data_IF_575184708618
#
_entry.id   IF_575184708618
#
_cell.length_a   1.000
_cell.length_b   1.000
_cell.length_c   1.000
_cell.angle_alpha   90.00
_cell.angle_beta   90.00
_cell.angle_gamma   90.00
#
_symmetry.space_group_name_H-M   'P 1'
#
loop_
_entity.id
_entity.type
_entity.pdbx_description
1 polymer ?
#
# COMPACT_ATOMS: atom_id res chain seq x y z
N UNK A 1 4.40 14.32 12.29
CA UNK A 1 2.91 14.24 12.26
C UNK A 1 2.83 12.91 13.35
N UNK A 2 3.48 12.49 14.55
CA UNK A 2 3.71 12.00 15.67
C UNK A 2 2.51 13.13 16.72
N UNK A 3 2.38 14.36 16.44
CA UNK A 3 1.13 15.36 17.33
C UNK A 3 -0.02 15.11 16.52
N UNK A 4 -0.78 14.47 15.91
CA UNK A 4 -1.98 13.77 15.47
C UNK A 4 -2.67 12.72 16.14
N UNK A 5 -1.71 11.63 16.54
CA UNK A 5 -1.82 10.51 17.46
C UNK A 5 -2.65 10.71 19.04
N UNK A 6 -2.91 11.84 19.33
CA UNK A 6 -3.30 11.92 20.50
C UNK A 6 -4.55 11.86 21.76
N UNK A 7 -5.54 11.39 20.53
CA UNK A 7 -6.72 10.85 20.69
C UNK A 7 -6.67 9.33 21.24
N UNK A 8 -7.04 8.87 22.26
CA UNK A 8 -7.08 7.71 22.93
C UNK A 8 -8.63 6.85 21.86
N UNK A 9 -7.73 6.09 20.63
CA UNK A 9 -8.89 5.83 19.65
C UNK A 9 -9.12 3.66 20.22
N UNK A 10 -10.53 3.99 21.32
CA UNK A 10 -10.32 2.94 22.14
C UNK A 10 -11.33 1.81 21.36
N UNK A 11 -11.60 2.09 20.04
CA UNK A 11 -12.19 0.79 19.47
C UNK A 11 -11.73 1.30 17.58
N UNK A 12 -11.75 0.08 17.10
CA UNK A 12 -11.48 -0.40 15.83
C UNK A 12 -12.18 0.85 14.60
N UNK A 13 -13.71 1.25 14.98
CA UNK A 13 -14.12 1.91 14.16
C UNK A 13 -13.91 3.38 14.45
N UNK A 14 -13.70 3.97 15.34
CA UNK A 14 -12.52 4.72 15.45
C UNK A 14 -11.62 5.46 14.98
N UNK A 15 -10.81 3.94 14.79
CA UNK A 15 -9.05 3.96 14.27
C UNK A 15 -9.74 4.24 12.18
N UNK A 16 -10.55 3.45 12.05
CA UNK A 16 -10.69 3.03 10.48
C UNK A 16 -11.21 4.75 10.34
N UNK A 17 -12.25 5.29 11.05
CA UNK A 17 -12.61 6.70 10.88
C UNK A 17 -11.62 7.77 10.48
N UNK A 18 -10.52 7.63 11.57
CA UNK A 18 -9.80 8.61 11.41
C UNK A 18 -8.44 8.51 10.06
N UNK A 19 -8.74 7.29 9.51
CA UNK A 19 -7.83 6.84 8.58
C UNK A 19 -8.12 7.40 7.23
N UNK A 20 -9.67 7.24 7.36
CA UNK A 20 -10.36 7.50 5.88
C UNK A 20 -11.35 8.98 6.23
N UNK A 21 -11.64 9.02 7.04
CA UNK A 21 -12.28 10.51 6.97
C UNK A 21 -11.95 11.40 7.78
N UNK A 22 -11.06 11.58 8.86
CA UNK A 22 -10.94 12.78 9.47
C UNK A 22 -9.49 13.99 8.65
N UNK A 23 -10.57 15.19 8.82
CA UNK A 23 -10.27 16.32 8.18
C UNK A 23 -8.90 16.25 8.81
N UNK A 24 -8.57 16.33 10.06
CA UNK A 24 -7.21 16.39 10.56
C UNK A 24 -6.30 15.52 10.15
N UNK A 25 -6.27 14.72 10.04
CA UNK A 25 -5.65 13.68 8.50
C UNK A 25 -5.07 13.89 7.41
N UNK A 26 -4.29 14.72 7.11
CA UNK A 26 -3.76 15.28 6.07
C UNK A 26 -3.26 13.76 4.83
N UNK A 27 -3.57 12.37 5.61
CA UNK A 27 -3.03 11.09 4.97
C UNK A 27 -4.62 10.10 4.90
N UNK A 28 -5.55 11.06 4.93
CA UNK A 28 -6.69 9.86 5.33
C UNK A 28 -6.97 9.56 3.24
N UNK A 29 -7.97 7.97 3.55
CA UNK A 29 -7.98 7.78 1.85
C UNK A 29 -8.66 8.87 1.27
N UNK A 30 -9.10 9.61 1.71
CA UNK A 30 -10.54 10.07 0.71
C UNK A 30 -9.26 11.62 0.08
N UNK A 31 -8.56 12.06 1.24
CA UNK A 31 -7.50 13.00 0.57
C UNK A 31 -6.16 12.42 -0.61
N UNK A 32 -5.94 10.88 -0.05
CA UNK A 32 -5.25 10.31 -1.09
C UNK A 32 -5.37 10.06 -2.25
N UNK A 33 -6.75 9.98 -2.22
CA UNK A 33 -7.74 9.35 -3.48
C UNK A 33 -8.23 10.69 -4.31
N UNK A 34 -8.23 12.14 -3.88
CA UNK A 34 -8.52 13.47 -4.46
C UNK A 34 -7.34 13.78 -4.92
N UNK A 35 -6.16 13.40 -4.23
CA UNK A 35 -5.01 13.98 -5.08
C UNK A 35 -4.60 12.53 -6.03
N UNK A 36 -4.42 11.81 -5.83
CA UNK A 36 -4.44 10.82 -6.80
C UNK A 36 -5.00 10.73 -8.19
N UNK A 37 -6.24 11.42 -8.34
CA UNK A 37 -7.04 12.23 -9.03
C UNK A 37 -6.99 13.35 -9.61
N UNK A 38 -6.79 14.57 -8.76
CA UNK A 38 -5.96 15.51 -9.53
C UNK A 38 -4.25 15.39 -10.48
N UNK A 39 -3.71 14.44 -9.60
CA UNK A 39 -2.52 14.23 -10.48
C UNK A 39 -2.95 13.67 -11.70
N UNK A 40 -3.59 12.36 -11.70
CA UNK A 40 -4.36 11.69 -13.03
C UNK A 40 -4.66 13.09 -14.15
N UNK A 41 -5.39 13.93 -13.28
CA UNK A 41 -5.89 14.95 -14.48
C UNK A 41 -4.87 15.67 -15.10
N UNK A 42 -3.74 15.78 -14.21
CA UNK A 42 -2.91 16.87 -14.67
C UNK A 42 -2.05 16.20 -15.96
N UNK A 43 -2.00 14.75 -16.15
CA UNK A 43 -1.44 14.00 -16.95
C UNK A 43 -2.32 13.03 -17.70
N UNK A 44 -3.26 13.52 -18.07
CA UNK A 44 -4.44 12.81 -18.80
C UNK A 44 -4.13 12.27 -20.00
N UNK A 45 -3.20 12.82 -20.51
CA UNK A 45 -2.80 12.53 -22.24
C UNK A 45 -1.85 11.50 -22.11
N UNK A 46 -1.02 11.25 -20.91
CA UNK A 46 0.10 10.07 -20.74
C UNK A 46 -0.55 8.44 -20.00
N UNK A 47 -1.73 9.17 -19.71
CA UNK A 47 -2.45 7.51 -19.47
C UNK A 47 -3.48 6.83 -20.14
N UNK A 48 -3.88 6.16 -19.80
CA UNK A 48 -5.02 5.04 -20.56
C UNK A 48 -6.46 6.06 -20.14
N UNK A 49 -7.24 5.86 -20.54
CA UNK A 49 -8.38 6.42 -20.71
C UNK A 49 -9.21 5.61 -19.47
N UNK A 50 -8.95 4.49 -19.36
CA UNK A 50 -9.21 3.50 -18.27
C UNK A 50 -9.10 3.42 -17.08
N UNK A 51 -7.19 3.88 -16.73
CA UNK A 51 -6.96 4.40 -15.65
C UNK A 51 -7.54 5.72 -15.45
N UNK A 52 -7.84 6.42 -15.82
CA UNK A 52 -8.53 8.07 -15.57
C UNK A 52 -9.89 7.87 -15.13
N UNK A 53 -10.75 6.84 -15.81
CA UNK A 53 -11.90 6.23 -15.95
C UNK A 53 -11.99 5.61 -14.23
N UNK A 54 -11.02 4.87 -13.86
CA UNK A 54 -11.40 4.19 -12.85
C UNK A 54 -11.06 4.66 -11.51
N UNK A 55 -9.77 5.61 -11.78
CA UNK A 55 -9.18 6.73 -10.34
C UNK A 55 -10.48 7.93 -10.42
N UNK A 56 -11.11 8.62 -11.37
CA UNK A 56 -12.30 8.89 -11.13
C UNK A 56 -13.90 8.89 -10.39
N UNK A 57 -13.74 7.35 -10.94
CA UNK A 57 -15.14 6.82 -10.38
C UNK A 57 -14.73 6.07 -8.77
N UNK A 58 -13.68 5.88 -8.26
CA UNK A 58 -13.12 5.87 -7.18
C UNK A 58 -14.02 6.90 -6.37
N UNK A 59 -13.13 8.36 -6.85
CA UNK A 59 -13.21 9.66 -6.35
C UNK A 59 -14.68 10.03 -6.05
N UNK A 60 -15.89 9.55 -7.05
CA UNK A 60 -17.26 9.63 -6.98
C UNK A 60 -17.90 8.85 -6.14
N UNK A 61 -17.27 7.61 -6.18
CA UNK A 61 -18.28 7.13 -4.77
C UNK A 61 -17.53 7.27 -3.53
N UNK A 62 -16.25 7.40 -3.40
CA UNK A 62 -16.07 8.03 -1.79
C UNK A 62 -16.13 9.21 -1.57
N UNK A 63 -16.91 10.53 -2.44
CA UNK A 63 -17.18 11.99 -2.29
C UNK A 63 -18.69 11.50 -2.14
N UNK A 64 -18.98 10.86 -2.17
CA UNK A 64 -20.67 10.67 -1.84
C UNK A 64 -21.00 10.65 -0.46
N UNK A 65 -22.12 11.27 0.04
CA UNK A 65 -22.49 11.21 1.37
C UNK A 65 -22.97 9.87 2.10
N UNK A 66 -23.74 9.04 1.11
CA UNK A 66 -23.91 7.62 1.03
C UNK A 66 -22.97 6.72 1.12
N UNK A 67 -21.06 7.15 0.94
CA UNK A 67 -20.23 6.14 1.17
C UNK A 67 -20.34 6.34 2.84
N UNK A 68 -20.30 7.49 3.63
CA UNK A 68 -20.32 7.39 5.09
C UNK A 68 -20.95 7.35 5.44
N UNK A 69 -22.33 7.20 4.87
CA UNK A 69 -23.45 6.24 5.45
C UNK A 69 -23.18 5.23 5.50
N UNK A 70 -23.07 4.66 4.59
CA UNK A 70 -22.21 2.80 4.34
C UNK A 70 -21.41 2.44 5.34
N UNK A 71 -20.54 3.39 5.75
CA UNK A 71 -18.93 2.61 6.77
C UNK A 71 -20.08 2.37 7.79
N UNK A 72 -20.86 3.96 8.43
CA UNK A 72 -21.67 3.71 9.86
C UNK A 72 -22.89 2.35 9.79
N UNK A 73 -23.11 1.67 8.68
CA UNK A 73 -24.04 0.90 8.92
C UNK A 73 -23.46 -0.41 8.45
N UNK A 74 -22.19 -0.80 8.11
CA UNK A 74 -21.69 -1.70 7.69
C UNK A 74 -20.93 -2.43 8.39
N UNK A 75 -19.78 -3.81 8.42
CA UNK A 75 -18.94 -4.29 9.38
C UNK A 75 -17.70 -3.68 9.05
N UNK A 76 -17.35 -2.98 9.78
CA UNK A 76 -16.04 -2.64 9.43
C UNK A 76 -14.33 -3.34 8.38
N UNK A 77 -14.99 -4.93 8.69
CA UNK A 77 -13.97 -5.38 7.82
C UNK A 77 -14.24 -5.38 6.66
N UNK A 78 -15.54 -5.73 5.85
CA UNK A 78 -16.55 -5.73 4.68
C UNK A 78 -16.72 -4.46 4.14
N UNK A 79 -16.60 -3.25 4.95
CA UNK A 79 -16.04 -2.14 4.20
C UNK A 79 -14.92 -1.69 3.86
N UNK A 80 -13.67 -2.63 4.47
CA UNK A 80 -12.34 -1.84 4.45
C UNK A 80 -12.02 -2.65 2.79
N UNK A 81 -12.86 -3.75 2.97
CA UNK A 81 -12.51 -5.11 1.43
C UNK A 81 -13.36 -4.89 0.57
N UNK A 82 -14.55 -3.55 0.35
CA UNK A 82 -14.70 -2.88 -1.00
C UNK A 82 -13.88 -1.93 -1.02
N UNK A 83 -12.82 -1.24 -0.43
CA UNK A 83 -12.42 -0.54 -0.66
C UNK A 83 -11.11 -1.05 -1.53
N UNK A 84 -10.27 -2.29 -0.98
CA UNK A 84 -9.40 -2.97 -1.57
C UNK A 84 -10.03 -3.43 -2.78
N UNK A 85 -11.19 -3.86 -3.53
CA UNK A 85 -11.60 -3.88 -4.58
C UNK A 85 -11.16 -3.03 -5.89
N UNK A 86 -11.22 -1.47 -5.56
CA UNK A 86 -10.91 -0.55 -5.98
C UNK A 86 -9.46 -0.39 -6.55
N UNK A 87 -8.77 -0.51 -5.09
CA UNK A 87 -7.19 -0.85 -5.79
C UNK A 87 -7.24 -1.98 -6.64
N UNK A 88 -7.23 -3.28 -6.87
CA UNK A 88 -7.38 -4.59 -7.48
C UNK A 88 -7.90 -4.07 -8.70
N UNK A 89 -9.08 -3.31 -8.87
CA UNK A 89 -9.62 -2.84 -10.39
C UNK A 89 -8.50 -1.67 -10.80
N UNK A 90 -7.85 -0.71 -10.66
CA UNK A 90 -6.95 0.14 -10.59
C UNK A 90 -5.76 -0.61 -11.43
N UNK A 91 -5.15 -1.66 -10.18
CA UNK A 91 -3.88 -2.33 -10.81
C UNK A 91 -4.41 -2.83 -12.12
N UNK A 92 -5.38 -3.49 -11.59
CA UNK A 92 -5.46 -4.85 -13.11
C UNK A 92 -5.59 -3.35 -14.38
N UNK A 93 -6.77 -2.82 -14.01
CA UNK A 93 -7.03 -1.53 -15.35
C UNK A 93 -5.34 -1.10 -16.33
N UNK A 94 -4.76 -0.39 -15.26
CA UNK A 94 -3.19 0.00 -15.30
C UNK A 94 -2.41 -1.09 -16.00
N UNK A 95 -2.31 -2.46 -15.76
CA UNK A 95 -1.68 -3.32 -16.14
C UNK A 95 -1.88 -3.89 -17.32
N UNK A 96 -3.21 -4.16 -17.90
CA UNK A 96 -4.58 -4.27 -19.14
C UNK A 96 -4.03 -3.43 -20.43
N UNK A 97 -3.99 -1.75 -19.96
CA UNK A 97 -4.77 -1.17 -20.80
C UNK A 97 -3.08 0.52 -20.82
N UNK A 98 -2.18 0.40 -20.13
CA UNK A 98 -1.45 1.55 -20.26
C UNK A 98 -0.15 0.72 -21.13
N UNK A 99 -0.02 2.02 -21.82
CA UNK A 99 1.09 1.70 -22.77
C UNK A 99 2.70 1.74 -21.68
N UNK A 100 3.37 0.84 -22.50
CA UNK A 100 4.89 0.58 -21.94
C UNK A 100 5.94 1.49 -21.98
N UNK A 101 5.16 2.95 -22.31
CA UNK A 101 6.45 3.62 -21.99
C UNK A 101 6.74 4.55 -21.25
N UNK A 102 6.81 5.72 -20.67
CA UNK A 102 7.65 6.66 -19.57
C UNK A 102 6.80 6.64 -18.63
N UNK A 103 5.60 7.01 -18.96
CA UNK A 103 4.29 7.12 -17.92
C UNK A 103 4.18 5.93 -17.17
N UNK A 104 3.99 4.41 -17.84
CA UNK A 104 4.06 3.44 -17.76
C UNK A 104 5.52 3.21 -16.64
N UNK A 105 6.28 3.83 -16.61
CA UNK A 105 7.53 3.21 -15.80
C UNK A 105 7.68 4.56 -14.29
N UNK A 106 7.17 5.84 -15.33
CA UNK A 106 6.60 6.47 -13.88
C UNK A 106 6.19 5.89 -12.73
N UNK A 107 4.88 5.93 -13.12
CA UNK A 107 4.07 5.08 -11.98
C UNK A 107 4.17 3.93 -11.27
N UNK A 108 5.40 3.09 -12.14
CA UNK A 108 5.70 1.46 -11.10
C UNK A 108 6.59 2.33 -10.40
N UNK A 109 7.83 3.11 -10.72
CA UNK A 109 8.60 3.91 -9.69
C UNK A 109 8.04 4.36 -8.46
N UNK A 110 7.06 5.63 -8.24
CA UNK A 110 5.95 5.45 -7.55
C UNK A 110 5.69 4.86 -6.71
N UNK A 111 4.92 3.33 -7.65
CA UNK A 111 4.66 2.43 -6.80
C UNK A 111 5.61 1.43 -5.40
N UNK A 112 6.41 1.21 -6.20
CA UNK A 112 7.58 0.46 -5.88
C UNK A 112 8.75 1.50 -4.51
N UNK A 113 8.93 2.68 -4.90
CA UNK A 113 9.51 3.50 -3.71
C UNK A 113 8.20 3.66 -2.68
N UNK A 114 7.34 3.89 -2.67
CA UNK A 114 6.16 3.80 -1.88
C UNK A 114 6.28 2.38 -0.81
N UNK A 115 6.21 1.16 -1.51
CA UNK A 115 6.36 -0.10 -1.22
C UNK A 115 7.61 -0.29 -0.12
N UNK A 116 8.61 0.45 -0.30
CA UNK A 116 9.98 0.70 0.10
C UNK A 116 9.98 1.34 1.74
N UNK A 117 9.36 2.32 1.44
CA UNK A 117 9.12 2.96 2.23
C UNK A 117 7.97 2.37 3.45
N UNK A 118 6.85 1.84 3.16
CA UNK A 118 5.62 0.62 3.43
C UNK A 118 6.65 0.04 4.38
N UNK A 119 7.45 -1.09 3.99
CA UNK A 119 8.01 -1.69 4.07
C UNK A 119 8.93 -1.71 5.17
N UNK A 120 9.51 -0.45 5.39
CA UNK A 120 10.89 0.61 6.16
C UNK A 120 9.78 0.50 7.57
N UNK A 121 9.00 1.57 7.17
CA UNK A 121 7.85 1.59 8.54
C UNK A 121 7.35 0.37 9.12
N UNK A 122 6.96 -0.74 8.37
CA UNK A 122 6.32 -1.84 9.28
C UNK A 122 7.24 -2.34 10.17
N UNK A 123 8.38 -2.70 9.72
CA UNK A 123 9.62 -2.84 10.41
C UNK A 123 9.97 -1.73 11.73
N UNK A 124 10.18 -0.71 11.19
CA UNK A 124 10.48 0.00 12.16
C UNK A 124 9.56 0.27 13.47
N UNK A 125 8.19 0.25 13.34
CA UNK A 125 7.54 0.16 14.28
C UNK A 125 7.39 -1.21 14.87
N UNK A 126 7.49 -2.38 14.36
CA UNK A 126 6.98 -3.59 14.72
C UNK A 126 8.80 -4.18 15.57
N UNK A 127 9.43 -3.53 15.49
CA UNK A 127 10.59 -3.56 16.20
C UNK A 127 10.35 -3.11 17.28
N UNK A 128 10.76 -1.57 17.40
CA UNK A 128 10.17 -0.59 18.45
C UNK A 128 8.89 -1.20 19.70
N UNK A 129 8.30 -1.66 19.05
CA UNK A 129 6.92 -2.51 19.58
C UNK A 129 7.52 -3.65 20.52
N UNK A 130 8.45 -4.54 19.79
CA UNK A 130 9.23 -5.60 20.68
C UNK A 130 9.81 -5.35 21.69
N UNK A 131 10.31 -4.12 21.85
CA UNK A 131 11.24 -3.45 23.11
C UNK A 131 10.40 -3.74 24.22
N UNK A 132 9.23 -4.21 24.61
CA UNK A 132 8.29 -3.53 25.86
C UNK A 132 7.32 -4.57 25.95
N UNK A 133 7.83 -6.15 24.64
CA UNK A 133 6.81 -7.17 25.04
C UNK A 133 7.87 -8.33 25.91
N UNK A 134 7.70 -9.18 26.77
CA UNK A 134 8.49 -10.02 27.37
C UNK A 134 8.23 -11.47 27.74
N UNK A 135 6.85 -11.55 26.69
CA UNK A 135 6.00 -12.76 26.27
C UNK A 135 6.11 -13.44 25.17
N UNK A 136 7.15 -14.54 24.82
CA UNK A 136 7.32 -14.84 23.30
C UNK A 136 6.26 -15.64 22.68
N UNK A 137 5.03 -16.05 23.32
CA UNK A 137 3.93 -16.08 22.79
C UNK A 137 3.23 -15.04 22.16
N UNK A 138 2.66 -13.51 22.80
CA UNK A 138 3.03 -12.72 22.19
C UNK A 138 3.88 -11.97 20.94
N UNK A 139 5.05 -12.25 21.19
CA UNK A 139 5.72 -12.06 20.40
C UNK A 139 5.62 -13.10 18.79
N UNK A 140 5.03 -14.28 18.79
CA UNK A 140 4.82 -14.65 17.43
C UNK A 140 3.45 -14.56 16.87
N UNK A 141 3.00 -14.17 18.20
CA UNK A 141 1.42 -13.66 17.40
C UNK A 141 0.66 -12.68 16.56
N UNK A 142 2.19 -11.40 16.53
CA UNK A 142 2.35 -10.35 16.68
C UNK A 142 3.01 -10.29 15.30
N UNK A 143 4.40 -11.10 14.93
CA UNK A 143 4.78 -11.32 14.12
C UNK A 143 4.03 -12.20 12.76
N UNK A 144 3.34 -13.34 13.11
CA UNK A 144 2.26 -13.58 12.35
C UNK A 144 1.20 -12.64 11.91
N UNK A 145 0.34 -11.73 12.40
CA UNK A 145 -0.54 -10.63 11.96
C UNK A 145 0.27 -9.76 11.57
N UNK A 146 1.64 -9.60 11.52
CA UNK A 146 2.42 -8.75 10.02
C UNK A 146 2.67 -9.22 9.31
N UNK A 147 2.64 -9.97 9.08
CA UNK A 147 3.05 -11.07 7.51
C UNK A 147 1.54 -11.60 7.43
N UNK A 148 0.36 -11.41 7.95
CA UNK A 148 -0.93 -12.10 7.39
C UNK A 148 -1.25 -10.54 6.58
N UNK A 149 -0.71 -9.43 7.33
CA UNK A 149 -1.11 -7.90 6.85
C UNK A 149 -0.27 -7.50 5.83
N UNK A 150 0.60 -7.77 5.52
CA UNK A 150 1.44 -7.26 4.30
C UNK A 150 1.58 -9.04 3.43
N UNK A 151 0.54 -9.72 3.28
CA UNK A 151 0.18 -10.85 2.49
C UNK A 151 1.06 -12.17 2.05
N UNK A 152 2.37 -12.14 3.26
CA UNK A 152 3.30 -12.88 3.21
C UNK A 152 3.30 -14.34 4.03
N UNK A 153 2.62 -14.17 4.69
CA UNK A 153 2.04 -15.58 5.46
C UNK A 153 2.48 -16.95 5.03
N UNK A 154 1.87 -17.16 3.84
CA UNK A 154 1.40 -18.20 2.90
C UNK A 154 3.49 -18.04 2.47
N UNK A 155 3.98 -17.81 2.41
CA UNK A 155 5.55 -17.75 1.90
C UNK A 155 6.15 -17.53 2.90
N UNK A 156 5.88 -17.50 4.00
CA UNK A 156 7.02 -17.64 5.09
C UNK A 156 6.79 -18.94 5.39
N UNK A 157 5.88 -19.52 5.77
CA UNK A 157 5.54 -21.10 5.72
C UNK A 157 6.16 -21.69 4.76
N UNK A 158 5.97 -21.75 3.91
CA UNK A 158 6.16 -22.38 2.55
C UNK A 158 8.03 -22.57 2.60
N UNK A 159 8.71 -21.36 2.93
CA UNK A 159 9.99 -20.87 2.82
C UNK A 159 10.81 -21.38 4.71
N UNK A 160 10.32 -21.07 5.56
CA UNK A 160 10.88 -21.18 6.95
C UNK A 160 9.68 -22.34 7.56
N UNK A 161 9.05 -23.17 7.18
CA UNK A 161 8.82 -24.43 7.99
C UNK A 161 7.95 -23.84 8.91
N UNK A 162 7.29 -22.97 9.33
CA UNK A 162 5.95 -22.50 10.40
C UNK A 162 6.85 -22.26 11.57
N UNK A 163 8.28 -22.26 11.63
CA UNK A 163 8.78 -21.49 12.84
C UNK A 163 8.98 -20.09 12.75
N UNK A 164 8.12 -19.79 13.88
CA UNK A 164 8.18 -18.13 13.59
C UNK A 164 9.49 -17.25 14.19
N UNK A 165 10.24 -16.82 13.64
CA UNK A 165 11.78 -16.68 13.94
C UNK A 165 11.80 -15.05 13.51
N UNK A 166 12.15 -13.96 14.19
CA UNK A 166 12.33 -12.50 13.91
C UNK A 166 13.21 -12.30 12.99
N UNK A 167 14.65 -13.08 12.89
CA UNK A 167 15.39 -12.78 11.99
C UNK A 167 15.19 -13.67 10.45
N UNK A 168 13.95 -14.48 10.47
CA UNK A 168 13.57 -15.05 8.73
C UNK A 168 12.80 -13.87 8.87
N UNK A 169 12.29 -13.29 9.73
CA UNK A 169 10.91 -12.13 8.83
C UNK A 169 11.66 -11.21 8.31
N UNK A 170 12.67 -10.41 9.27
CA UNK A 170 13.24 -9.74 8.83
C UNK A 170 13.90 -9.81 7.87
N UNK A 171 14.91 -11.04 7.58
CA UNK A 171 15.06 -11.54 6.04
C UNK A 171 14.28 -11.17 4.84
N UNK A 172 12.72 -11.98 4.83
CA UNK A 172 12.12 -11.65 4.10
C UNK A 172 11.53 -10.73 3.76
N UNK A 173 11.11 -9.77 4.62
CA UNK A 173 10.59 -8.16 4.53
C UNK A 173 11.82 -7.72 3.55
N UNK A 174 13.16 -7.63 4.19
CA UNK A 174 14.19 -6.89 3.53
C UNK A 174 14.48 -7.22 2.72
N UNK A 175 15.06 -8.47 2.51
CA UNK A 175 16.19 -9.07 0.59
C UNK A 175 15.80 -10.24 0.43
N UNK A 176 14.39 -10.88 0.57
CA UNK A 176 13.59 -12.08 -0.44
C UNK A 176 13.41 -11.50 -1.36
N UNK A 177 13.82 -11.95 -2.53
CA UNK A 177 13.70 -11.39 -4.30
C UNK A 177 12.52 -11.79 -4.59
N UNK A 178 11.47 -12.80 -4.06
CA UNK A 178 10.61 -13.41 -4.57
C UNK A 178 9.04 -13.02 -4.03
N UNK A 179 9.26 -12.19 -2.71
CA UNK A 179 8.17 -11.50 -2.25
C UNK A 179 7.53 -10.27 -2.57
N UNK A 180 6.79 -10.08 -3.52
CA UNK A 180 6.61 -8.72 -4.00
C UNK A 180 6.39 -7.63 -3.16
N UNK A 181 6.35 -7.71 -1.46
CA UNK A 181 6.00 -6.71 -0.36
C UNK A 181 7.77 -6.50 0.00
N UNK A 182 8.72 -7.47 -0.46
CA UNK A 182 10.29 -7.02 0.23
C UNK A 182 11.09 -5.71 -0.13
N UNK A 183 12.22 -5.36 0.08
CA UNK A 183 12.79 -4.00 -0.42
C UNK A 183 13.28 -4.50 -1.14
N UNK A 184 14.12 -5.38 -1.37
CA UNK A 184 14.75 -5.76 -3.01
C UNK A 184 14.20 -5.97 -3.78
N UNK A 185 13.02 -7.16 -3.87
CA UNK A 185 11.85 -7.41 -4.72
C UNK A 185 11.78 -5.49 -5.22
N UNK A 186 11.26 -4.91 -4.28
CA UNK A 186 11.10 -3.31 -4.94
C UNK A 186 12.22 -2.48 -5.94
N UNK A 187 13.43 -2.63 -4.81
CA UNK A 187 14.18 -1.88 -5.50
C UNK A 187 14.71 -2.87 -7.14
N UNK A 188 14.86 -4.03 -7.40
CA UNK A 188 14.92 -4.84 -8.00
C UNK A 188 14.13 -4.40 -9.70
N UNK A 189 12.90 -4.13 -9.24
CA UNK A 189 11.60 -3.78 -9.58
C UNK A 189 11.95 -2.03 -10.06
N UNK A 190 12.31 -0.92 -9.77
CA UNK A 190 12.89 0.51 -9.49
C UNK A 190 13.84 0.53 -10.71
N UNK A 191 14.73 -0.40 -10.34
CA UNK A 191 16.52 -0.61 -11.21
C UNK A 191 15.66 -0.97 -12.88
N UNK A 192 14.98 -2.03 -13.13
CA UNK A 192 13.84 -2.21 -13.90
C UNK A 192 13.59 -1.05 -14.99
N UNK A 193 12.59 0.00 -13.97
CA UNK A 193 12.22 1.04 -14.89
C UNK A 193 13.14 1.98 -15.29
N UNK A 194 13.89 2.58 -13.99
CA UNK A 194 15.39 3.26 -14.53
C UNK A 194 15.60 2.75 -15.51
N UNK A 195 16.21 1.49 -16.09
CA UNK A 195 16.76 1.43 -16.95
C UNK A 195 16.22 1.53 -18.40
N UNK A 196 14.85 1.40 -18.03
CA UNK A 196 13.75 1.37 -19.44
C UNK A 196 14.02 2.72 -19.53
N UNK A 197 13.24 3.63 -19.03
CA UNK A 197 13.84 5.05 -18.96
C UNK A 197 14.93 5.51 -19.86
N UNK A 198 15.95 5.45 -19.43
CA UNK A 198 17.15 5.13 -19.75
C UNK A 198 17.09 5.00 -21.33
N UNK A 199 16.77 3.98 -21.51
CA UNK A 199 16.39 3.39 -23.01
C UNK A 199 15.74 4.47 -24.10
N UNK A 200 14.68 4.74 -23.66
CA UNK A 200 13.54 5.85 -23.79
C UNK A 200 14.51 7.23 -24.67
N UNK A 201 15.12 7.71 -23.54
CA UNK A 201 15.72 8.74 -23.09
C UNK A 201 16.92 8.87 -23.76
N UNK A 202 17.52 8.09 -24.53
CA UNK A 202 18.69 7.79 -25.40
C UNK A 202 18.53 8.24 -26.92
N UNK A 203 19.42 9.62 -27.04
CA UNK A 203 18.78 10.45 -28.51
C UNK A 203 19.64 9.14 -29.96
N UNK A 204 18.75 8.73 -30.37
CA UNK A 204 19.35 8.21 -31.74
C UNK A 204 20.39 8.92 -32.05
N UNK A 205 21.41 7.67 -32.45
CA UNK A 205 22.76 8.13 -33.23
C UNK A 205 22.53 7.75 -35.11
#
# INVERSE_FOLDING_TARGET
SNEVFNNNYDDSISIIDFIIFDSNNSNTLINMITNARENARSVQEHISREIWLSINKYFLDISNDSFYRSFRKKDPIEFINEMIQYHHIYYSVADVTQERGNAYCFMNLGKYLERILQSIDFLNVKVNSLKKVDNDLMESYFWKNLLVSIGGYQLYVKTYKSIFNIDNIIEMISINEFFPRSIKFSINKLDTHIYRLEKFNKPEN
#
